data_IF_965597109061
#
_entry.id   IF_965597109061
#
_cell.length_a   1.000
_cell.length_b   1.000
_cell.length_c   1.000
_cell.angle_alpha   90.00
_cell.angle_beta   90.00
_cell.angle_gamma   90.00
#
_symmetry.space_group_name_H-M   'P 1'
#
loop_
_entity.id
_entity.type
_entity.pdbx_description
1 polymer ?
#
# COMPACT_ATOMS: atom_id res chain seq x y z
N UNK A 1 21.38 1.37 -1.60
CA UNK A 1 20.34 0.94 -1.32
C UNK A 1 19.42 0.78 -2.46
N UNK A 2 18.60 2.40 -2.81
CA UNK A 2 17.79 2.02 -3.99
C UNK A 2 17.78 0.98 -4.88
N UNK A 3 19.41 1.29 -6.08
CA UNK A 3 19.30 0.27 -7.01
C UNK A 3 19.22 -1.06 -6.97
N UNK A 4 19.78 -1.61 -5.51
CA UNK A 4 19.21 -2.95 -5.11
C UNK A 4 17.79 -3.38 -4.51
N UNK A 5 17.19 -2.30 -4.31
CA UNK A 5 15.46 -2.77 -3.72
C UNK A 5 15.06 -3.21 -5.39
N UNK A 6 15.13 -1.89 -6.46
CA UNK A 6 14.92 -1.75 -7.82
C UNK A 6 15.20 -3.25 -8.46
N UNK A 7 16.36 -3.64 -8.34
CA UNK A 7 16.52 -5.29 -9.39
C UNK A 7 15.80 -6.21 -8.28
N UNK A 8 15.50 -6.30 -7.11
CA UNK A 8 14.93 -7.41 -5.96
C UNK A 8 13.53 -7.45 -6.74
N UNK A 9 13.16 -6.23 -7.01
CA UNK A 9 11.49 -6.02 -7.45
C UNK A 9 11.10 -6.19 -8.57
N UNK A 10 12.50 -6.10 -9.40
CA UNK A 10 12.09 -6.60 -11.17
C UNK A 10 12.13 -8.12 -11.25
N UNK A 11 13.35 -8.25 -10.49
CA UNK A 11 13.42 -10.26 -10.30
C UNK A 11 11.79 -10.88 -9.84
N UNK A 12 11.60 -10.24 -8.82
CA UNK A 12 10.02 -10.42 -8.49
C UNK A 12 8.86 -10.37 -8.78
N UNK A 13 8.60 -9.79 -10.40
CA UNK A 13 8.33 -9.46 -10.72
C UNK A 13 7.04 -8.34 -10.42
N UNK A 14 7.08 -7.70 -9.14
CA UNK A 14 6.67 -7.04 -8.06
C UNK A 14 6.54 -5.55 -8.72
N UNK A 15 7.22 -5.06 -9.54
CA UNK A 15 7.77 -4.18 -10.71
C UNK A 15 7.99 -4.08 -11.58
N UNK A 16 7.74 -3.25 -12.65
CA UNK A 16 7.98 -3.52 -14.31
C UNK A 16 8.56 -2.21 -14.87
N UNK A 17 9.26 -2.18 -15.47
CA UNK A 17 9.07 -0.97 -16.28
C UNK A 17 8.28 -0.61 -17.34
N UNK A 18 7.60 0.93 -16.62
CA UNK A 18 6.39 1.49 -17.64
C UNK A 18 7.08 2.51 -18.05
N UNK A 19 6.35 3.55 -18.74
CA UNK A 19 6.26 4.90 -19.48
C UNK A 19 5.32 5.69 -19.00
N UNK A 20 5.27 6.27 -18.17
CA UNK A 20 4.21 7.56 -17.60
C UNK A 20 4.11 8.48 -17.84
N UNK A 21 3.36 9.69 -18.18
CA UNK A 21 3.75 11.37 -18.15
C UNK A 21 3.49 11.62 -16.79
N UNK A 22 3.46 10.90 -15.46
CA UNK A 22 2.88 11.13 -14.66
C UNK A 22 4.31 10.87 -14.02
N UNK A 23 4.58 12.04 -13.18
CA UNK A 23 6.11 12.48 -11.83
C UNK A 23 5.20 11.97 -10.85
N UNK A 24 6.06 11.13 -9.71
CA UNK A 24 5.78 10.62 -8.71
C UNK A 24 6.73 10.91 -7.62
N UNK A 25 6.33 11.27 -6.42
CA UNK A 25 7.40 11.50 -5.64
C UNK A 25 7.43 9.87 -5.07
N UNK A 26 9.11 9.28 -4.53
CA UNK A 26 9.39 8.58 -4.14
C UNK A 26 10.35 8.24 -3.10
N UNK A 27 10.11 8.18 -1.59
CA UNK A 27 10.73 8.23 -0.20
C UNK A 27 11.08 6.70 0.51
N UNK A 28 11.82 6.98 1.05
CA UNK A 28 12.45 6.00 1.92
C UNK A 28 11.87 6.19 3.46
N UNK A 29 11.24 5.29 4.14
CA UNK A 29 10.71 5.79 5.77
C UNK A 29 11.70 4.66 6.49
N UNK A 30 12.29 4.83 7.33
CA UNK A 30 12.43 3.90 8.24
C UNK A 30 11.69 3.81 9.30
N UNK A 31 12.03 1.93 9.23
CA UNK A 31 10.91 1.45 10.73
C UNK A 31 11.49 1.33 12.03
N UNK A 32 10.69 1.18 12.88
CA UNK A 32 10.93 0.81 14.54
C UNK A 32 12.07 -0.13 14.37
N UNK A 33 12.02 -1.27 13.14
CA UNK A 33 13.13 -2.39 13.42
C UNK A 33 14.32 -1.82 12.44
N UNK A 34 14.87 -0.12 12.27
CA UNK A 34 15.89 -0.06 11.40
C UNK A 34 15.98 -0.65 9.73
N UNK A 35 14.82 -1.40 9.40
CA UNK A 35 14.78 -1.27 8.00
C UNK A 35 14.11 -0.64 7.45
N UNK A 36 14.31 0.25 6.35
CA UNK A 36 13.78 0.91 5.03
C UNK A 36 13.03 0.32 4.23
N UNK A 37 11.92 1.30 4.36
CA UNK A 37 10.96 0.61 3.04
C UNK A 37 10.55 1.83 1.88
N UNK A 38 10.19 1.48 1.21
CA UNK A 38 9.98 1.92 -0.26
C UNK A 38 8.90 2.68 0.35
N UNK A 39 8.32 4.19 -0.01
CA UNK A 39 6.81 4.67 -0.35
C UNK A 39 7.18 5.69 -1.21
N UNK A 40 5.86 5.57 -2.09
CA UNK A 40 5.57 6.20 -3.21
C UNK A 40 4.54 7.31 -2.87
N UNK A 41 4.44 8.48 -3.21
CA UNK A 41 3.56 9.36 -3.01
C UNK A 41 2.60 9.42 -3.93
N UNK A 42 1.43 8.87 -3.17
CA UNK A 42 0.36 8.91 -4.17
C UNK A 42 -0.56 9.91 -4.04
N UNK A 43 -0.60 10.99 -3.32
CA UNK A 43 -1.52 12.10 -3.13
C UNK A 43 -1.86 12.63 -4.16
N UNK A 44 -1.19 12.67 -5.44
CA UNK A 44 -1.55 13.57 -6.32
C UNK A 44 -1.91 12.66 -7.07
N UNK A 45 -1.89 11.14 -7.44
CA UNK A 45 -2.71 10.57 -8.08
C UNK A 45 -3.55 9.96 -7.49
N UNK A 46 -4.02 9.96 -6.17
CA UNK A 46 -5.33 9.95 -5.77
C UNK A 46 -6.51 11.03 -5.92
N UNK A 47 -5.78 12.52 -6.40
CA UNK A 47 -7.01 12.92 -7.07
C UNK A 47 -7.26 13.13 -8.02
N UNK A 48 -6.09 12.69 -8.81
CA UNK A 48 -6.82 11.93 -10.54
C UNK A 48 -7.52 10.75 -10.51
N UNK A 49 -7.80 9.95 -9.99
CA UNK A 49 -7.88 8.45 -9.91
C UNK A 49 -9.18 8.57 -9.69
N UNK A 50 -10.14 7.77 -10.36
CA UNK A 50 -12.23 8.01 -9.33
C UNK A 50 -11.87 6.87 -8.74
N UNK A 51 -12.04 7.02 -7.50
CA UNK A 51 -12.52 5.84 -6.24
C UNK A 51 -12.85 5.20 -6.50
N UNK A 52 -12.83 3.70 -6.66
CA UNK A 52 -13.96 3.05 -6.85
C UNK A 52 -13.97 2.19 -5.38
N UNK A 53 -14.80 3.00 -4.77
CA UNK A 53 -15.35 2.77 -3.38
C UNK A 53 -16.20 1.73 -3.22
N UNK A 54 -15.56 -0.04 -3.64
CA UNK A 54 -16.58 -0.95 -3.48
C UNK A 54 -16.45 -1.22 -2.01
N UNK A 55 -17.79 -2.10 -1.82
CA UNK A 55 -18.64 -1.59 -0.42
C UNK A 55 -17.50 -2.37 1.07
N UNK A 56 -16.52 -1.13 0.96
CA UNK A 56 -15.76 -0.87 2.64
C UNK A 56 -16.89 -0.49 3.88
N UNK A 57 -17.63 0.01 3.12
CA UNK A 57 -19.25 0.40 4.26
C UNK A 57 -19.49 -1.33 4.76
N UNK A 58 -19.66 -1.28 3.57
CA UNK A 58 -20.70 -2.93 4.23
C UNK A 58 -19.61 -3.77 5.06
N UNK A 59 -18.35 -3.90 5.14
CA UNK A 59 -17.28 -4.21 6.12
C UNK A 59 -17.35 -3.94 7.59
N UNK A 60 -17.19 -1.97 7.09
CA UNK A 60 -17.17 -1.38 8.31
C UNK A 60 -18.58 -1.52 8.66
N UNK A 61 -19.79 -1.82 8.51
CA UNK A 61 -20.85 -2.25 9.12
C UNK A 61 -21.14 -3.47 9.88
N UNK A 62 -20.55 -4.65 9.44
CA UNK A 62 -20.51 -5.91 9.78
C UNK A 62 -19.45 -5.53 11.01
N UNK A 63 -18.24 -4.92 11.42
CA UNK A 63 -17.09 -4.92 12.40
C UNK A 63 -17.47 -3.83 12.94
N UNK A 64 -18.24 -3.11 13.09
CA UNK A 64 -19.11 -2.26 13.90
C UNK A 64 -20.22 -3.24 14.72
N UNK A 65 -21.08 -3.72 13.84
CA UNK A 65 -22.09 -4.59 14.58
C UNK A 65 -21.70 -5.65 15.26
N UNK A 66 -20.24 -6.43 15.43
CA UNK A 66 -19.80 -7.43 15.79
C UNK A 66 -19.01 -7.57 17.34
N UNK A 67 -19.52 -6.46 17.83
CA UNK A 67 -18.65 -6.21 19.46
C UNK A 67 -19.45 -7.05 20.12
N UNK A 68 -19.18 -8.37 20.09
CA UNK A 68 -19.71 -9.86 20.96
C UNK A 68 -18.47 -10.42 20.95
N UNK A 69 -16.89 -10.03 21.61
CA UNK A 69 -15.95 -11.03 22.11
C UNK A 69 -16.03 -12.23 20.77
N UNK A 70 -15.06 -12.25 19.92
CA UNK A 70 -14.64 -13.05 18.87
C UNK A 70 -12.57 -12.64 18.93
N UNK A 71 -11.70 -13.28 18.98
CA UNK A 71 -10.32 -13.33 19.09
C UNK A 71 -10.16 -12.39 17.29
N UNK A 72 -10.45 -11.37 17.08
CA UNK A 72 -9.98 -10.74 16.17
C UNK A 72 -8.49 -10.72 15.25
N UNK A 73 -8.07 -12.23 14.93
CA UNK A 73 -7.19 -12.21 14.09
C UNK A 73 -6.60 -10.74 13.15
N UNK A 74 -6.35 -10.02 13.13
CA UNK A 74 -6.00 -9.22 11.95
C UNK A 74 -5.19 -9.71 10.91
N UNK A 75 -6.00 -10.16 9.73
CA UNK A 75 -4.76 -10.74 8.95
C UNK A 75 -4.55 -9.09 8.58
N UNK A 76 -3.16 -8.81 8.02
CA UNK A 76 -2.95 -7.76 7.57
C UNK A 76 -2.34 -8.16 6.37
N UNK A 77 -2.82 -7.81 5.36
CA UNK A 77 -2.39 -8.04 3.76
C UNK A 77 -1.46 -6.92 3.57
N UNK A 78 -0.06 -7.38 3.60
CA UNK A 78 1.21 -6.31 2.85
C UNK A 78 1.04 -6.26 1.09
#
# INVERSE_FOLDING_TARGET
>A
FFKKYINKNLYLDYIRLFKSFINIFIFFISKKNNSLRLCVDYEELNKIFIKNYYFLSFILKILLAGNQESLLTKIIIS
#
